data_IF_559650998621
#
_entry.id   IF_559650998621
#
_cell.length_a   1.000
_cell.length_b   1.000
_cell.length_c   1.000
_cell.angle_alpha   90.00
_cell.angle_beta   90.00
_cell.angle_gamma   90.00
#
_symmetry.space_group_name_H-M   'P 1'
#
loop_
_entity.id
_entity.type
_entity.pdbx_description
1 polymer ?
#
# COMPACT_ATOMS: atom_id res chain seq x y z
N UNK A 1 10.87 -24.29 -38.83
CA UNK A 1 10.01 -25.74 -38.10
C UNK A 1 10.59 -26.48 -38.49
N UNK A 2 10.69 -26.76 -40.03
CA UNK A 2 11.96 -27.82 -41.20
C UNK A 2 12.86 -28.00 -40.51
N UNK A 3 14.08 -26.97 -40.06
CA UNK A 3 15.59 -27.34 -40.03
C UNK A 3 15.71 -27.93 -38.45
N UNK A 4 14.69 -27.84 -37.95
CA UNK A 4 15.15 -28.67 -36.36
C UNK A 4 14.51 -29.85 -36.25
N UNK A 5 13.10 -30.12 -36.99
CA UNK A 5 13.41 -31.48 -37.38
C UNK A 5 13.77 -32.16 -38.21
N UNK A 6 14.70 -31.61 -38.75
CA UNK A 6 15.62 -33.08 -39.44
C UNK A 6 17.20 -33.16 -38.61
N UNK A 7 17.10 -32.62 -37.50
CA UNK A 7 18.00 -32.61 -36.38
C UNK A 7 17.71 -33.25 -34.98
N UNK A 8 15.90 -33.02 -34.79
CA UNK A 8 15.55 -33.60 -33.38
C UNK A 8 15.07 -35.18 -34.11
N UNK A 9 15.44 -35.84 -32.69
CA UNK A 9 14.88 -37.94 -33.00
C UNK A 9 13.65 -37.83 -33.83
N UNK A 10 13.15 -38.26 -34.45
CA UNK A 10 11.79 -38.61 -35.31
C UNK A 10 11.66 -40.39 -34.78
N UNK A 11 10.48 -40.22 -33.99
CA UNK A 11 9.88 -41.65 -33.52
C UNK A 11 9.06 -42.01 -34.74
N UNK A 12 9.05 -41.72 -36.07
CA UNK A 12 8.16 -41.82 -37.19
C UNK A 12 9.08 -42.24 -38.12
N UNK A 13 8.82 -43.34 -38.67
CA UNK A 13 9.67 -43.95 -40.19
C UNK A 13 9.14 -42.90 -41.03
N UNK A 14 9.68 -43.58 -42.27
CA UNK A 14 9.42 -42.84 -43.63
C UNK A 14 7.86 -43.63 -43.70
N UNK A 15 7.55 -44.44 -43.48
CA UNK A 15 6.43 -45.22 -43.72
C UNK A 15 5.27 -44.31 -42.61
N UNK A 16 5.29 -44.41 -42.02
CA UNK A 16 4.41 -43.32 -40.88
C UNK A 16 4.51 -41.65 -41.13
N UNK A 17 5.67 -41.29 -41.97
CA UNK A 17 4.97 -40.05 -42.69
C UNK A 17 4.49 -39.70 -43.72
N UNK A 18 4.71 -40.75 -44.68
CA UNK A 18 3.68 -41.28 -45.70
C UNK A 18 2.09 -41.09 -45.50
N UNK A 19 1.95 -41.87 -44.02
CA UNK A 19 0.63 -42.32 -43.54
C UNK A 19 -0.02 -40.76 -42.74
N UNK A 20 0.92 -39.83 -42.93
CA UNK A 20 0.61 -38.30 -42.32
C UNK A 20 1.06 -38.21 -40.79
N UNK A 21 1.42 -39.11 -39.98
CA UNK A 21 1.87 -38.83 -39.01
C UNK A 21 2.91 -37.66 -38.74
N UNK A 22 2.79 -36.84 -38.15
CA UNK A 22 3.56 -35.72 -38.08
C UNK A 22 4.03 -35.23 -36.84
N UNK A 23 4.88 -34.39 -36.48
CA UNK A 23 5.11 -33.56 -34.82
C UNK A 23 4.10 -32.48 -35.02
N UNK A 24 3.21 -32.00 -34.30
CA UNK A 24 2.65 -30.83 -34.07
C UNK A 24 3.16 -30.06 -32.47
N UNK A 25 2.85 -28.88 -33.03
CA UNK A 25 3.80 -27.88 -31.50
C UNK A 25 2.36 -28.07 -30.93
N UNK A 26 3.54 -28.05 -29.37
CA UNK A 26 2.59 -27.66 -27.89
C UNK A 26 2.98 -27.29 -27.40
N UNK A 27 2.15 -25.99 -26.65
CA UNK A 27 2.30 -24.84 -25.51
C UNK A 27 2.85 -25.56 -24.42
N UNK A 28 3.80 -25.36 -24.21
CA UNK A 28 4.43 -25.78 -22.59
C UNK A 28 3.70 -24.72 -21.86
N UNK A 29 4.16 -23.49 -21.38
CA UNK A 29 3.75 -22.47 -21.17
C UNK A 29 3.34 -21.22 -21.89
N UNK A 30 2.50 -20.45 -21.16
CA UNK A 30 2.17 -19.11 -22.30
C UNK A 30 1.87 -17.98 -21.38
N UNK A 31 1.92 -17.01 -21.23
CA UNK A 31 2.52 -15.97 -20.24
C UNK A 31 1.48 -14.68 -21.22
N UNK A 32 0.78 -13.91 -20.35
CA UNK A 32 -0.11 -13.09 -20.80
C UNK A 32 -0.38 -12.06 -19.90
N UNK A 33 0.07 -10.78 -20.21
CA UNK A 33 0.35 -9.75 -19.69
C UNK A 33 0.16 -8.35 -19.19
N UNK A 34 -0.78 -7.78 -18.37
CA UNK A 34 -1.22 -6.51 -19.03
C UNK A 34 -0.72 -5.83 -17.77
N UNK A 35 -0.05 -4.51 -18.33
CA UNK A 35 1.04 -3.39 -17.88
C UNK A 35 -0.08 -2.03 -17.78
N UNK A 36 -0.68 -1.93 -16.17
CA UNK A 36 -1.44 -0.25 -16.58
C UNK A 36 0.21 1.08 -15.88
N UNK A 37 0.06 1.54 -16.31
CA UNK A 37 0.82 3.07 -16.11
C UNK A 37 -0.43 4.04 -14.93
N UNK A 38 0.52 3.87 -14.07
CA UNK A 38 -0.44 4.72 -12.99
C UNK A 38 -0.36 6.32 -12.98
N UNK A 39 -1.44 7.13 -13.08
CA UNK A 39 -1.02 8.60 -13.28
C UNK A 39 -0.38 9.15 -12.07
N UNK A 40 -0.77 8.87 -10.66
CA UNK A 40 0.23 8.84 -9.67
C UNK A 40 1.53 8.14 -9.21
N UNK A 41 2.47 8.03 -10.12
CA UNK A 41 3.83 6.59 -9.81
C UNK A 41 3.95 6.92 -8.37
N UNK A 42 4.35 7.68 -7.96
CA UNK A 42 4.31 8.32 -6.42
C UNK A 42 3.67 7.08 -5.32
N UNK A 43 2.38 7.32 -5.58
CA UNK A 43 1.11 6.58 -4.29
C UNK A 43 0.96 5.17 -5.14
N UNK A 44 1.78 4.81 -6.32
CA UNK A 44 1.14 3.53 -6.86
C UNK A 44 1.92 2.60 -5.68
N UNK A 45 2.72 2.25 -5.35
CA UNK A 45 3.44 1.28 -4.14
C UNK A 45 2.26 1.14 -3.10
N UNK A 46 2.32 2.23 -2.31
CA UNK A 46 0.89 2.62 -1.25
C UNK A 46 -0.48 1.50 -1.90
N UNK A 47 -0.68 2.15 -2.67
CA UNK A 47 -2.25 1.41 -3.87
C UNK A 47 -2.24 -0.18 -3.65
N UNK A 48 -0.51 0.00 -4.25
CA UNK A 48 -0.71 -1.90 -4.67
C UNK A 48 -0.53 -2.30 -2.98
N UNK A 49 0.26 -2.16 -2.00
CA UNK A 49 0.22 -2.22 -0.77
C UNK A 49 -0.99 -2.88 0.23
N UNK A 50 -2.12 -1.46 -0.44
CA UNK A 50 -3.09 -1.78 0.00
C UNK A 50 -4.47 -3.17 -0.56
N UNK A 51 -3.94 -2.70 -2.18
CA UNK A 51 -4.61 -4.03 -2.92
C UNK A 51 -4.15 -5.10 -2.57
N UNK A 52 -2.80 -5.82 -1.91
CA UNK A 52 -2.48 -6.95 -1.48
C UNK A 52 -3.40 -7.38 -0.27
N UNK A 53 -3.17 -6.43 0.91
CA UNK A 53 -3.92 -6.21 2.24
C UNK A 53 -5.37 -6.65 2.09
N UNK A 54 -6.19 -6.21 1.38
CA UNK A 54 -7.62 -6.26 1.18
C UNK A 54 -8.18 -7.32 0.10
N UNK A 55 -7.18 -8.14 -0.78
CA UNK A 55 -7.43 -9.30 -1.30
C UNK A 55 -6.53 -10.48 -1.14
N UNK A 56 -6.53 -10.68 0.22
CA UNK A 56 -5.52 -11.59 0.68
C UNK A 56 -6.46 -13.56 0.57
N UNK A 57 -8.07 -12.90 0.45
CA UNK A 57 -8.53 -14.03 0.23
C UNK A 57 -8.89 -14.58 -1.36
N UNK A 58 -8.53 -13.64 -2.39
CA UNK A 58 -8.69 -13.85 -3.65
C UNK A 58 -8.92 -15.34 -4.11
N UNK A 59 -7.79 -15.68 -4.01
CA UNK A 59 -7.51 -17.48 -3.81
C UNK A 59 -8.56 -18.70 -3.50
N UNK A 60 -9.41 -17.80 -2.53
CA UNK A 60 -10.85 -19.02 -2.07
C UNK A 60 -11.60 -18.91 -3.22
N UNK A 61 -12.18 -20.15 -3.17
CA UNK A 61 -12.77 -20.95 -4.57
C UNK A 61 -14.08 -20.21 -5.20
N UNK A 62 -14.53 -19.29 -4.02
CA UNK A 62 -16.00 -18.20 -4.89
C UNK A 62 -15.08 -17.23 -5.68
N UNK A 63 -14.28 -16.53 -4.83
CA UNK A 63 -13.38 -15.62 -5.61
C UNK A 63 -12.69 -15.94 -6.56
N UNK A 64 -12.02 -16.64 -6.87
CA UNK A 64 -11.17 -17.27 -7.89
C UNK A 64 -12.01 -17.27 -9.10
N UNK A 65 -13.12 -17.99 -8.96
CA UNK A 65 -14.17 -18.61 -9.53
C UNK A 65 -14.63 -17.09 -10.64
N UNK A 66 -14.85 -16.17 -10.23
CA UNK A 66 -14.63 -14.44 -10.93
C UNK A 66 -14.03 -14.46 -11.31
N UNK A 67 -12.42 -14.79 -11.06
CA UNK A 67 -10.96 -14.23 -11.72
C UNK A 67 -11.01 -15.23 -13.43
N UNK A 68 -11.01 -16.49 -13.18
CA UNK A 68 -11.58 -17.67 -14.28
C UNK A 68 -12.48 -17.73 -14.90
N UNK A 69 -13.78 -17.33 -14.67
CA UNK A 69 -14.99 -17.34 -15.02
C UNK A 69 -15.10 -18.50 -15.11
N UNK A 70 -15.31 -19.46 -14.02
CA UNK A 70 -14.83 -21.31 -13.95
C UNK A 70 -15.63 -21.58 -12.71
N UNK A 71 -17.15 -22.25 -12.87
CA UNK A 71 -17.76 -22.51 -11.60
C UNK A 71 -16.39 -23.11 -10.66
N UNK A 72 -16.57 -23.07 -9.48
CA UNK A 72 -15.61 -24.26 -8.31
C UNK A 72 -16.67 -24.29 -7.43
N UNK A 73 -16.77 -25.69 -7.20
CA UNK A 73 -17.68 -26.30 -6.16
C UNK A 73 -16.67 -26.72 -4.95
N UNK A 74 -17.07 -26.23 -4.00
CA UNK A 74 -16.60 -26.69 -2.79
C UNK A 74 -17.06 -27.62 -1.44
N UNK A 75 -17.91 -27.71 -2.34
CA UNK A 75 -18.84 -28.86 -1.38
C UNK A 75 -18.10 -30.49 -1.27
N UNK A 76 -18.93 -30.94 0.05
CA UNK A 76 -18.13 -32.57 0.43
C UNK A 76 -18.25 -33.74 -0.88
N UNK A 77 -19.69 -32.82 -1.62
CA UNK A 77 -19.64 -33.97 -3.04
C UNK A 77 -19.50 -33.47 -4.09
N UNK A 78 -18.58 -34.37 -5.03
CA UNK A 78 -18.14 -33.53 -6.83
C UNK A 78 -17.72 -31.92 -6.55
N UNK A 79 -16.67 -32.57 -5.46
CA UNK A 79 -15.19 -31.04 -5.37
C UNK A 79 -14.75 -30.90 -6.63
N UNK A 80 -14.56 -29.73 -7.21
CA UNK A 80 -13.69 -29.42 -8.38
C UNK A 80 -12.05 -29.52 -8.15
N UNK A 81 -11.24 -30.49 -8.21
CA UNK A 81 -10.04 -30.85 -8.07
C UNK A 81 -8.94 -29.58 -8.31
N UNK A 82 -8.54 -29.80 -7.51
CA UNK A 82 -7.26 -28.56 -8.03
C UNK A 82 -7.22 -27.80 -6.41
N UNK A 83 -5.93 -27.24 -6.63
CA UNK A 83 -5.13 -25.98 -5.87
C UNK A 83 -5.81 -24.61 -6.03
N UNK A 84 -6.52 -24.25 -5.25
CA UNK A 84 -6.86 -22.36 -5.26
C UNK A 84 -6.10 -21.41 -3.70
N UNK A 85 -5.44 -21.18 -3.92
CA UNK A 85 -4.77 -19.99 -2.79
C UNK A 85 -4.33 -18.60 -3.58
N UNK A 86 -4.42 -17.86 -2.34
CA UNK A 86 -3.30 -16.80 -2.65
C UNK A 86 -2.08 -16.80 -1.84
N UNK A 87 -1.48 -16.24 -2.49
CA UNK A 87 0.28 -15.55 -1.64
C UNK A 87 0.34 -14.61 -1.81
N UNK A 88 1.18 -14.08 -0.73
CA UNK A 88 2.01 -12.90 -0.75
C UNK A 88 3.56 -13.47 -0.91
N UNK A 89 3.97 -13.47 -1.90
CA UNK A 89 5.75 -13.19 -2.00
C UNK A 89 6.58 -12.03 -2.29
N UNK A 90 7.32 -11.44 -1.28
CA UNK A 90 8.14 -10.44 -0.57
C UNK A 90 9.50 -10.60 -1.58
N UNK A 91 10.13 -10.27 -2.74
CA UNK A 91 11.40 -10.05 -3.32
C UNK A 91 11.96 -9.10 -2.73
N UNK A 92 13.28 -9.15 -1.90
CA UNK A 92 13.60 -7.63 -1.36
C UNK A 92 12.63 -7.19 -0.68
N UNK A 93 11.98 -5.78 -0.76
CA UNK A 93 11.16 -4.59 -0.39
C UNK A 93 9.80 -4.60 -1.34
N UNK A 94 9.73 -5.50 -2.30
CA UNK A 94 8.76 -5.46 -3.33
C UNK A 94 7.83 -6.58 -2.84
N UNK A 95 6.59 -6.57 -2.23
CA UNK A 95 5.54 -7.90 -2.56
C UNK A 95 5.07 -8.17 -3.96
N UNK A 96 4.53 -9.09 -4.00
CA UNK A 96 3.68 -9.72 -5.29
C UNK A 96 2.64 -10.08 -4.79
N UNK A 97 1.38 -10.47 -5.63
CA UNK A 97 0.24 -10.85 -5.06
C UNK A 97 0.42 -12.20 -5.91
N UNK A 98 0.55 -13.48 -5.38
CA UNK A 98 0.24 -14.77 -6.22
C UNK A 98 -0.85 -15.52 -5.99
N UNK A 99 -1.50 -15.41 -7.32
CA UNK A 99 -3.27 -16.26 -7.25
C UNK A 99 -3.15 -17.96 -8.25
N UNK A 100 -2.95 -18.74 -7.52
CA UNK A 100 -2.77 -20.14 -8.00
C UNK A 100 -4.37 -20.46 -8.37
N UNK A 101 -4.49 -20.93 -9.55
CA UNK A 101 -5.96 -21.36 -9.77
C UNK A 101 -5.00 -23.20 -10.64
N UNK A 102 -5.20 -24.73 -9.94
CA UNK A 102 -5.08 -25.49 -10.48
C UNK A 102 -3.00 -25.46 -10.65
N UNK A 103 -3.15 -25.62 -11.80
CA UNK A 103 -1.59 -25.69 -12.36
C UNK A 103 -1.05 -23.95 -12.83
N UNK A 104 -2.15 -23.20 -12.76
CA UNK A 104 -1.99 -21.67 -13.24
C UNK A 104 -1.97 -20.82 -12.77
N UNK A 105 -1.30 -19.55 -12.72
CA UNK A 105 -1.46 -18.68 -11.53
C UNK A 105 -1.15 -17.23 -12.35
N UNK A 106 -2.34 -16.51 -11.52
CA UNK A 106 -1.52 -14.91 -11.33
C UNK A 106 -0.68 -14.32 -11.23
N UNK A 107 -0.06 -13.38 -11.59
CA UNK A 107 1.15 -12.80 -10.62
C UNK A 107 0.72 -11.26 -10.77
N UNK A 108 0.28 -10.51 -9.49
CA UNK A 108 0.15 -9.31 -9.96
C UNK A 108 1.42 -8.37 -8.91
N UNK A 109 2.01 -7.58 -9.25
CA UNK A 109 2.97 -7.04 -8.75
C UNK A 109 3.39 -5.45 -9.33
N UNK A 110 3.77 -4.32 -8.19
CA UNK A 110 4.21 -3.09 -8.88
C UNK A 110 5.74 -2.89 -9.58
N UNK A 111 5.53 -2.85 -11.03
CA UNK A 111 6.77 -2.92 -12.13
C UNK A 111 7.46 -1.33 -11.97
N UNK A 112 8.97 -1.38 -11.52
CA UNK A 112 9.66 -0.65 -11.99
C UNK A 112 9.01 0.81 -11.22
N UNK A 113 8.71 0.99 -10.25
CA UNK A 113 8.10 1.96 -9.52
C UNK A 113 6.49 2.87 -9.93
N UNK A 114 5.98 2.52 -11.33
CA UNK A 114 5.63 3.28 -11.56
C UNK A 114 4.44 2.23 -12.39
N UNK A 115 4.12 1.21 -12.56
CA UNK A 115 3.17 0.56 -13.26
C UNK A 115 2.39 -1.65 -12.56
N UNK A 116 1.45 -0.97 -12.56
CA UNK A 116 0.89 -2.01 -11.88
C UNK A 116 0.99 -3.59 -13.21
N UNK A 117 1.85 -4.36 -12.93
CA UNK A 117 1.54 -5.45 -13.74
C UNK A 117 0.81 -6.48 -13.56
N UNK A 118 0.11 -7.25 -14.10
CA UNK A 118 -0.90 -8.59 -13.94
C UNK A 118 -0.10 -9.37 -14.58
N UNK A 119 0.00 -10.64 -14.80
CA UNK A 119 0.44 -11.60 -15.54
C UNK A 119 -0.25 -13.03 -15.18
N UNK A 120 -0.79 -13.28 -16.22
CA UNK A 120 -1.58 -14.99 -15.91
C UNK A 120 -0.75 -15.80 -16.88
N UNK A 121 0.05 -16.52 -16.17
CA UNK A 121 0.73 -18.01 -16.57
C UNK A 121 0.33 -19.17 -16.81
N UNK A 122 -0.18 -19.81 -17.96
CA UNK A 122 -1.05 -20.71 -18.08
C UNK A 122 0.11 -22.01 -18.69
N UNK A 123 0.27 -23.02 -17.69
CA UNK A 123 1.07 -24.07 -17.82
C UNK A 123 0.36 -25.33 -18.33
N UNK A 124 -1.00 -25.63 -17.89
CA UNK A 124 -1.81 -26.48 -18.14
C UNK A 124 -3.16 -26.00 -18.96
N UNK A 125 -2.87 -26.20 -20.48
CA UNK A 125 -4.62 -25.53 -20.92
C UNK A 125 -5.61 -25.92 -20.81
N UNK A 126 -5.51 -27.40 -20.24
CA UNK A 126 -6.54 -28.51 -20.24
C UNK A 126 -7.09 -28.18 -18.58
N UNK A 127 -6.72 -27.65 -17.53
CA UNK A 127 -7.76 -27.20 -17.10
C UNK A 127 -8.54 -26.24 -16.76
N UNK A 128 -9.03 -25.51 -18.24
CA UNK A 128 -9.26 -24.84 -18.89
C UNK A 128 -10.09 -25.28 -19.95
N UNK A 129 -10.35 -26.68 -20.30
CA UNK A 129 -10.98 -27.59 -21.23
C UNK A 129 -10.55 -27.00 -22.49
N UNK A 130 -8.86 -26.27 -23.08
CA UNK A 130 -8.75 -26.07 -23.62
C UNK A 130 -6.93 -27.16 -24.62
N UNK A 131 -7.17 -27.50 -25.66
CA UNK A 131 -5.89 -28.46 -25.88
C UNK A 131 -4.91 -27.48 -25.47
N UNK A 132 -3.41 -28.73 -25.95
CA UNK A 132 -2.32 -28.21 -25.72
C UNK A 132 -1.77 -28.10 -27.15
N UNK A 133 -2.48 -27.91 -28.37
CA UNK A 133 -1.95 -27.40 -30.01
C UNK A 133 -1.54 -25.98 -29.44
N UNK A 134 -0.97 -26.00 -30.77
CA UNK A 134 -0.25 -24.17 -30.68
C UNK A 134 -1.66 -23.56 -31.13
N UNK A 135 -2.38 -24.12 -32.09
CA UNK A 135 -3.80 -23.35 -32.67
C UNK A 135 -4.65 -23.06 -31.62
N UNK A 136 -4.56 -23.47 -30.41
CA UNK A 136 -5.32 -23.08 -28.82
C UNK A 136 -4.52 -21.76 -28.40
N UNK A 137 -3.70 -21.20 -29.01
CA UNK A 137 -2.84 -19.56 -28.73
C UNK A 137 -3.95 -18.89 -28.55
N UNK A 138 -4.68 -18.50 -29.45
CA UNK A 138 -5.97 -17.09 -29.47
C UNK A 138 -6.95 -17.34 -28.25
N UNK A 139 -7.67 -18.51 -27.84
CA UNK A 139 -8.66 -19.00 -26.97
C UNK A 139 -7.41 -18.71 -25.56
N UNK A 140 -6.08 -19.11 -25.66
CA UNK A 140 -5.75 -19.19 -24.62
C UNK A 140 -4.90 -17.45 -24.27
N UNK A 141 -5.12 -17.14 -25.42
CA UNK A 141 -4.67 -15.43 -24.97
C UNK A 141 -5.88 -14.60 -24.24
N UNK A 142 -7.33 -14.66 -25.07
CA UNK A 142 -8.44 -14.07 -25.04
C UNK A 142 -8.91 -14.60 -23.31
N UNK A 143 -8.52 -15.66 -22.85
CA UNK A 143 -8.45 -16.21 -21.53
C UNK A 143 -7.29 -15.77 -20.53
N UNK A 144 -6.24 -15.56 -20.55
CA UNK A 144 -5.17 -15.14 -20.13
C UNK A 144 -5.26 -13.36 -20.01
N UNK A 145 -6.27 -12.82 -21.16
CA UNK A 145 -6.15 -10.90 -20.67
C UNK A 145 -7.48 -10.92 -20.17
N UNK A 146 -8.20 -11.65 -20.02
CA UNK A 146 -9.71 -11.67 -19.23
C UNK A 146 -9.76 -11.80 -17.93
N UNK A 147 -8.52 -12.87 -17.86
CA UNK A 147 -8.29 -13.35 -16.52
C UNK A 147 -7.66 -12.41 -15.93
N UNK A 148 -6.68 -11.35 -16.34
CA UNK A 148 -6.21 -10.33 -15.91
C UNK A 148 -7.27 -8.98 -15.52
N UNK A 149 -7.99 -8.92 -16.46
CA UNK A 149 -9.07 -7.62 -16.30
C UNK A 149 -9.57 -7.95 -15.44
N UNK A 150 -10.32 -9.03 -15.08
CA UNK A 150 -11.19 -9.87 -14.16
C UNK A 150 -10.83 -9.38 -12.66
N UNK A 151 -9.55 -10.10 -12.52
CA UNK A 151 -8.25 -9.89 -11.47
C UNK A 151 -8.63 -8.12 -11.14
N UNK A 152 -8.61 -7.24 -11.92
CA UNK A 152 -8.34 -6.34 -11.89
C UNK A 152 -9.88 -5.32 -10.85
N UNK A 153 -10.82 -5.82 -12.13
CA UNK A 153 -12.68 -5.96 -11.57
C UNK A 153 -12.90 -6.60 -10.43
N UNK A 154 -11.99 -7.50 -9.94
CA UNK A 154 -12.57 -7.47 -8.63
C UNK A 154 -11.76 -7.51 -6.97
N UNK A 155 -10.90 -6.94 -7.41
CA UNK A 155 -10.38 -6.24 -6.62
C UNK A 155 -11.06 -4.90 -5.19
N UNK A 156 -11.41 -5.00 -4.15
CA UNK A 156 -11.94 -3.80 -3.41
C UNK A 156 -10.23 -3.32 -2.66
N UNK A 157 -10.47 -1.76 -2.26
CA UNK A 157 -10.43 -1.36 -1.40
C UNK A 157 -11.01 -0.80 -0.71
N UNK A 158 -10.40 -0.91 0.84
CA UNK A 158 -11.28 -0.52 1.71
C UNK A 158 -11.30 0.92 1.70
N UNK A 159 -10.17 1.64 1.69
CA UNK A 159 -10.40 3.14 1.32
C UNK A 159 -9.01 3.69 0.45
N UNK A 160 -9.28 5.04 -0.06
CA UNK A 160 -8.56 5.56 -0.78
C UNK A 160 -7.14 5.90 -0.50
N UNK A 161 -5.78 5.07 -0.35
CA UNK A 161 -4.63 5.48 -0.21
C UNK A 161 -4.01 7.20 -0.68
N UNK A 162 -4.42 6.87 -2.12
CA UNK A 162 -4.22 8.77 -2.50
C UNK A 162 -4.74 9.58 -1.39
N UNK A 163 -6.13 9.51 -1.35
CA UNK A 163 -6.69 10.70 -0.66
C UNK A 163 -5.92 10.84 0.41
N UNK A 164 -6.04 9.90 1.25
CA UNK A 164 -5.17 9.77 2.23
C UNK A 164 -3.48 10.19 2.43
N UNK A 165 -3.01 10.10 1.65
CA UNK A 165 -1.39 10.87 1.54
C UNK A 165 -1.55 12.20 1.21
N UNK A 166 -2.57 12.88 0.15
CA UNK A 166 -2.94 13.98 0.08
C UNK A 166 -3.22 15.04 1.31
N UNK A 167 -4.56 14.28 1.79
CA UNK A 167 -5.19 15.07 3.35
C UNK A 167 -3.39 15.16 4.55
N UNK A 168 -2.78 14.12 4.41
CA UNK A 168 -1.55 14.59 5.48
C UNK A 168 -0.97 15.10 4.88
N UNK A 169 -0.67 15.73 3.21
CA UNK A 169 0.52 16.42 2.63
C UNK A 169 -0.40 17.68 2.80
N UNK A 170 -1.57 18.04 2.70
CA UNK A 170 -2.12 19.43 2.84
C UNK A 170 -2.20 19.78 4.06
N UNK A 171 -2.20 19.08 5.49
CA UNK A 171 -2.33 19.47 6.32
C UNK A 171 -0.80 19.68 6.58
N UNK A 172 0.35 19.49 6.31
CA UNK A 172 1.89 19.24 7.06
C UNK A 172 2.24 19.82 5.92
N UNK A 173 1.81 20.85 4.45
CA UNK A 173 2.65 21.47 3.34
C UNK A 173 1.91 22.99 3.56
N UNK A 174 3.04 24.46 3.34
CA UNK A 174 2.43 24.96 3.20
C UNK A 174 1.28 25.49 2.57
N UNK A 175 0.33 26.33 2.98
CA UNK A 175 -0.87 26.93 2.05
C UNK A 175 -1.02 28.20 2.18
N UNK A 176 -1.89 28.37 0.69
CA UNK A 176 -1.37 30.07 0.24
C UNK A 176 -3.05 29.93 0.21
N UNK A 177 -3.41 30.91 0.55
CA UNK A 177 -4.61 31.94 0.38
C UNK A 177 -5.36 32.45 -0.51
N UNK A 178 -6.76 32.50 -0.72
CA UNK A 178 -6.84 33.33 -2.10
C UNK A 178 -6.71 34.80 -2.44
N UNK A 179 -5.63 35.59 -1.22
CA UNK A 179 -5.02 36.92 -1.41
C UNK A 179 -3.97 36.70 -1.47
N UNK A 180 -3.43 35.56 -2.26
CA UNK A 180 -2.23 35.52 -2.34
C UNK A 180 -0.97 35.01 -0.92
N UNK A 181 -1.60 35.37 0.35
CA UNK A 181 -0.88 35.26 1.29
C UNK A 181 -0.36 33.64 1.76
N UNK A 182 0.84 33.52 1.87
CA UNK A 182 1.27 31.68 2.44
C UNK A 182 1.38 31.75 4.14
N UNK A 183 0.94 30.64 4.33
CA UNK A 183 0.33 30.38 5.59
C UNK A 183 1.41 29.32 5.98
N UNK A 184 2.64 28.86 6.85
CA UNK A 184 2.94 27.96 7.36
C UNK A 184 2.46 26.92 7.44
N UNK A 185 2.64 25.53 6.65
CA UNK A 185 2.12 24.03 7.53
C UNK A 185 2.42 23.78 8.36
N UNK A 186 1.24 22.83 8.55
CA UNK A 186 1.46 21.90 10.42
C UNK A 186 2.28 20.56 10.35
N UNK A 187 3.44 20.82 10.53
CA UNK A 187 4.63 20.17 10.48
C UNK A 187 4.61 18.91 11.39
N UNK A 188 4.40 17.85 11.04
CA UNK A 188 3.80 16.45 11.83
C UNK A 188 5.05 16.42 13.47
N UNK A 189 6.17 16.44 13.05
CA UNK A 189 6.99 16.27 14.19
C UNK A 189 7.39 17.64 14.83
N UNK A 190 6.97 18.86 14.67
CA UNK A 190 6.91 20.03 15.24
C UNK A 190 6.21 19.93 16.76
N UNK A 191 6.93 20.21 17.60
CA UNK A 191 6.19 20.01 19.01
C UNK A 191 5.22 21.08 19.77
N UNK A 192 5.44 22.34 18.80
CA UNK A 192 4.45 23.35 18.76
C UNK A 192 3.27 22.78 17.97
N UNK A 193 3.26 22.43 17.07
CA UNK A 193 2.06 21.37 16.52
C UNK A 193 1.67 20.53 16.63
N UNK A 194 1.83 19.92 17.38
CA UNK A 194 1.90 18.88 18.49
C UNK A 194 1.10 19.03 19.79
N UNK A 195 1.39 20.13 20.18
CA UNK A 195 1.46 20.94 21.42
C UNK A 195 -0.28 21.23 20.85
N UNK A 196 -0.28 22.16 20.00
CA UNK A 196 -1.54 22.63 19.45
C UNK A 196 -2.97 21.70 18.88
N UNK A 197 -2.26 20.64 18.46
CA UNK A 197 -3.23 19.59 17.95
C UNK A 197 -3.74 18.76 19.44
N UNK A 198 -2.97 18.63 20.25
CA UNK A 198 -3.66 18.03 21.64
C UNK A 198 -4.16 19.48 22.52
N UNK A 199 -3.99 20.23 22.17
CA UNK A 199 -4.78 21.23 22.96
C UNK A 199 -6.33 21.51 22.40
N UNK A 200 -6.57 21.10 21.11
CA UNK A 200 -7.36 21.06 20.57
C UNK A 200 -8.96 20.09 20.63
N UNK A 201 -7.98 18.62 21.43
CA UNK A 201 -8.56 17.93 21.56
C UNK A 201 -10.01 18.56 22.67
N UNK A 202 -8.67 18.86 24.02
CA UNK A 202 -9.38 19.46 25.16
C UNK A 202 -10.26 20.67 24.75
N UNK A 203 -10.33 21.70 23.94
CA UNK A 203 -11.16 22.38 23.44
C UNK A 203 -12.49 22.13 22.56
N UNK A 204 -12.24 21.48 22.08
CA UNK A 204 -13.56 20.62 21.24
C UNK A 204 -14.72 20.09 22.42
N UNK A 205 -14.08 19.84 23.96
CA UNK A 205 -15.26 19.91 24.74
C UNK A 205 -15.96 20.85 24.76
N UNK A 206 -15.17 22.32 24.68
CA UNK A 206 -16.11 23.72 25.01
C UNK A 206 -17.03 24.03 24.44
N UNK A 207 -18.68 23.95 24.83
CA UNK A 207 -19.59 23.79 23.89
C UNK A 207 -19.49 25.86 23.24
N UNK A 208 -19.21 27.05 24.18
CA UNK A 208 -19.12 27.57 23.79
C UNK A 208 -18.16 28.27 23.24
N UNK A 209 -16.76 27.76 22.30
CA UNK A 209 -15.45 27.96 22.27
C UNK A 209 -14.48 28.15 22.87
N UNK A 210 -13.40 28.71 22.51
CA UNK A 210 -12.26 28.91 23.15
C UNK A 210 -11.73 30.39 22.91
N UNK A 211 -10.71 31.22 23.29
CA UNK A 211 -10.36 32.44 23.40
C UNK A 211 -9.11 32.05 22.93
N UNK A 212 -7.70 33.24 22.36
CA UNK A 212 -6.65 33.40 22.26
C UNK A 212 -6.15 33.23 23.58
N UNK A 213 -6.90 33.41 24.47
CA UNK A 213 -5.95 33.48 26.10
C UNK A 213 -6.46 31.78 26.50
N UNK A 214 -7.67 31.03 25.92
CA UNK A 214 -7.73 29.70 26.95
C UNK A 214 -6.54 28.89 26.12
N UNK A 215 -6.48 29.20 24.71
CA UNK A 215 -5.44 28.45 24.16
C UNK A 215 -3.98 28.59 24.53
N UNK A 216 -3.93 29.87 24.82
CA UNK A 216 -2.62 30.23 25.50
C UNK A 216 -2.34 29.58 26.67
N UNK A 217 -2.78 29.46 27.45
CA UNK A 217 -3.16 28.99 29.09
C UNK A 217 -2.93 27.66 28.90
N UNK A 218 -3.54 26.82 27.75
CA UNK A 218 -2.69 25.18 27.83
C UNK A 218 -1.86 24.77 27.29
N UNK A 219 -1.58 25.61 25.90
CA UNK A 219 -0.49 25.19 25.09
C UNK A 219 0.64 25.57 25.97
N UNK A 220 1.06 26.52 27.10
CA UNK A 220 2.28 26.70 27.51
C UNK A 220 2.85 25.69 28.65
N UNK A 221 2.11 24.82 29.26
CA UNK A 221 2.66 23.69 29.68
C UNK A 221 3.06 22.33 29.07
N UNK A 222 2.76 22.42 27.74
CA UNK A 222 2.77 21.28 27.01
C UNK A 222 4.20 21.51 26.28
N UNK A 223 4.16 23.31 26.51
CA UNK A 223 5.86 23.41 25.69
C UNK A 223 6.91 23.46 26.60
N UNK A 224 6.71 23.12 27.51
CA UNK A 224 7.61 23.47 29.16
C UNK A 224 7.67 24.59 29.76
N UNK A 225 6.91 25.88 29.43
CA UNK A 225 7.20 27.07 29.36
C UNK A 225 5.55 27.85 30.42
N UNK A 226 5.97 29.20 30.75
CA UNK A 226 4.31 29.96 31.00
C UNK A 226 3.49 30.22 30.32
N UNK A 227 2.61 31.06 30.50
CA UNK A 227 1.55 31.51 29.62
C UNK A 227 2.20 33.41 29.36
N UNK A 228 3.33 33.62 30.17
CA UNK A 228 3.57 35.11 30.18
C UNK A 228 5.02 34.95 29.09
N UNK A 229 5.28 33.73 28.86
CA UNK A 229 6.49 34.01 28.01
C UNK A 229 6.31 33.61 26.37
N UNK A 230 4.69 33.34 26.41
CA UNK A 230 3.91 33.38 24.91
C UNK A 230 3.07 34.55 24.66
N UNK A 231 3.36 34.98 23.41
CA UNK A 231 3.02 36.48 23.50
C UNK A 231 1.42 36.20 22.73
N UNK A 232 0.20 37.15 23.21
CA UNK A 232 -0.68 37.09 21.95
C UNK A 232 -0.72 37.20 20.52
N UNK A 233 0.18 37.87 20.33
CA UNK A 233 0.80 37.54 18.84
C UNK A 233 1.38 36.19 18.13
N UNK A 234 2.17 35.24 18.85
CA UNK A 234 2.22 34.19 18.23
C UNK A 234 1.02 33.28 18.43
N UNK A 235 0.11 33.23 19.34
CA UNK A 235 -1.75 32.90 19.66
C UNK A 235 -2.34 32.98 18.61
N UNK A 236 -1.87 34.67 17.82
CA UNK A 236 -2.91 35.33 17.13
C UNK A 236 -2.19 34.30 15.65
N UNK A 237 -0.93 34.02 15.56
CA UNK A 237 -0.59 33.49 14.52
C UNK A 237 -1.14 32.25 13.91
N UNK A 238 -0.46 31.02 15.29
CA UNK A 238 -0.93 30.00 15.44
C UNK A 238 -2.69 29.85 15.42
N UNK A 239 -3.44 30.34 15.46
CA UNK A 239 -5.23 30.56 15.14
C UNK A 239 -5.05 30.85 13.47
N UNK A 240 -4.57 31.74 13.51
CA UNK A 240 -4.68 32.22 11.47
C UNK A 240 -3.85 30.74 10.38
N UNK A 241 -3.21 30.14 11.29
CA UNK A 241 -2.29 28.70 10.55
C UNK A 241 -3.74 27.45 10.72
N UNK A 242 -4.34 26.92 12.05
CA UNK A 242 -5.34 26.82 12.29
C UNK A 242 -6.60 26.69 11.24
N UNK A 243 -7.17 27.95 11.33
CA UNK A 243 -8.32 28.07 10.53
C UNK A 243 -8.14 28.03 9.04
N UNK A 244 -6.55 28.88 8.26
CA UNK A 244 -6.06 28.29 6.78
C UNK A 244 -6.22 26.23 6.43
N UNK A 245 -5.94 26.01 7.73
CA UNK A 245 -6.02 24.25 7.46
C UNK A 245 -7.28 23.84 7.61
N UNK A 246 -8.33 24.73 8.08
CA UNK A 246 -9.46 24.42 8.58
C UNK A 246 -9.94 23.35 9.22
N UNK A 247 -8.71 23.25 10.62
CA UNK A 247 -8.77 22.72 11.49
C UNK A 247 -10.13 23.28 12.86
N UNK A 248 -9.89 24.44 13.01
CA UNK A 248 -11.00 25.56 13.64
C UNK A 248 -11.60 26.66 12.74
N UNK A 249 -12.74 27.03 13.25
CA UNK A 249 -13.65 28.06 12.54
C UNK A 249 -13.56 28.85 14.24
N UNK A 250 -13.70 30.56 13.35
CA UNK A 250 -14.20 31.59 14.18
C UNK A 250 -15.49 31.64 14.67
N UNK A 251 -16.18 31.74 15.83
CA UNK A 251 -17.60 32.28 16.01
C UNK A 251 -17.76 33.91 15.74
N UNK A 252 -19.06 33.63 14.37
CA UNK A 252 -19.65 35.38 14.22
C UNK A 252 -19.29 36.54 15.26
N UNK A 253 -19.12 37.42 15.01
CA UNK A 253 -19.17 38.42 16.05
C UNK A 253 -18.06 37.79 17.32
N UNK A 254 -17.38 37.12 17.68
CA UNK A 254 -16.89 37.01 18.57
C UNK A 254 -15.32 36.63 18.55
N UNK A 255 -14.76 36.91 19.91
CA UNK A 255 -13.22 36.84 19.34
C UNK A 255 -12.89 35.04 19.66
N UNK A 256 -13.55 34.06 19.93
CA UNK A 256 -13.97 32.79 20.05
C UNK A 256 -13.98 31.97 18.82
N UNK A 257 -13.06 30.85 19.16
CA UNK A 257 -13.06 29.73 18.06
C UNK A 257 -13.53 28.45 18.35
N UNK A 258 -14.04 27.99 17.77
CA UNK A 258 -14.38 26.59 17.67
C UNK A 258 -13.91 25.23 16.98
N UNK A 259 -13.46 24.26 17.24
CA UNK A 259 -12.70 22.78 16.63
C UNK A 259 -13.78 22.19 15.51
N UNK A 260 -13.30 22.06 14.24
CA UNK A 260 -14.07 21.52 13.01
C UNK A 260 -14.09 20.18 13.19
N UNK A 261 -14.81 19.40 12.89
CA UNK A 261 -14.64 17.95 12.74
C UNK A 261 -13.57 17.22 12.32
N UNK A 262 -13.01 17.93 11.23
CA UNK A 262 -11.57 17.78 10.44
C UNK A 262 -10.98 17.91 11.24
N UNK A 263 -10.70 18.76 11.92
CA UNK A 263 -9.86 19.56 13.22
C UNK A 263 -10.26 18.28 14.24
N UNK A 264 -10.87 17.80 14.67
CA UNK A 264 -10.84 16.89 15.54
C UNK A 264 -10.12 15.64 15.12
N UNK A 265 -10.82 15.48 14.03
CA UNK A 265 -10.33 13.55 13.06
C UNK A 265 -8.95 13.94 13.11
N UNK A 266 -8.46 15.26 12.72
CA UNK A 266 -6.82 14.79 12.46
C UNK A 266 -5.85 15.45 13.89
N UNK A 267 -6.77 16.40 14.93
CA UNK A 267 -5.97 16.11 15.97
C UNK A 267 -5.88 15.03 16.31
N UNK A 268 -7.17 14.18 16.52
CA UNK A 268 -6.73 12.71 17.32
C UNK A 268 -5.70 11.71 16.20
N UNK A 269 -5.94 11.78 15.54
CA UNK A 269 -5.23 10.75 14.34
C UNK A 269 -3.41 11.18 14.68
N UNK A 270 -3.37 12.27 14.48
CA UNK A 270 -1.93 13.16 14.40
C UNK A 270 -1.09 12.46 15.95
N UNK A 271 -1.99 13.12 17.12
CA UNK A 271 -1.38 12.69 18.39
C UNK A 271 -1.37 11.88 18.64
N UNK A 272 -2.02 10.68 18.61
CA UNK A 272 -2.09 9.04 18.72
C UNK A 272 -0.51 8.52 18.00
N UNK A 273 -0.75 8.97 16.61
CA UNK A 273 0.25 8.48 15.90
C UNK A 273 1.81 8.73 16.41
N UNK A 274 1.82 10.33 16.86
CA UNK A 274 3.16 11.36 17.26
C UNK A 274 3.48 10.09 18.24
N UNK A 275 2.08 10.29 19.33
CA UNK A 275 2.35 9.70 20.99
C UNK A 275 3.28 8.40 21.46
N UNK A 276 1.77 7.53 20.75
CA UNK A 276 2.31 5.98 20.81
C UNK A 276 2.66 5.17 19.98
N UNK A 277 2.76 5.79 18.36
CA UNK A 277 3.31 5.04 17.26
C UNK A 277 5.01 5.27 16.90
N UNK A 278 4.73 6.50 16.77
CA UNK A 278 6.62 7.11 16.42
C UNK A 278 7.35 7.23 17.32
N UNK A 279 6.68 7.89 18.57
CA UNK A 279 7.58 8.16 19.86
C UNK A 279 8.28 6.78 20.83
N UNK A 280 7.26 5.72 21.20
CA UNK A 280 7.09 4.74 21.82
C UNK A 280 8.24 3.37 20.61
N UNK A 281 8.20 3.78 19.12
CA UNK A 281 8.79 2.86 18.57
C UNK A 281 10.42 3.67 18.23
N UNK A 282 10.51 4.86 18.66
CA UNK A 282 11.98 5.21 18.42
C UNK A 282 12.27 4.81 19.92
N UNK A 283 11.73 4.88 21.35
CA UNK A 283 12.24 4.42 22.51
C UNK A 283 12.76 2.77 22.15
N UNK A 284 11.36 2.09 21.83
CA UNK A 284 12.04 0.87 21.60
C UNK A 284 12.99 0.12 20.91
N UNK A 285 13.14 0.90 20.13
CA UNK A 285 14.40 0.04 18.72
C UNK A 285 15.86 1.19 19.14
N UNK A 286 15.74 2.27 19.89
CA UNK A 286 16.82 3.33 20.20
C UNK A 286 17.35 3.31 21.61
N UNK A 287 16.63 3.08 22.52
CA UNK A 287 16.78 2.82 24.03
C UNK A 287 18.51 1.92 23.94
N UNK A 288 19.62 2.31 24.87
CA UNK A 288 20.19 1.54 25.27
C UNK A 288 20.38 0.46 26.44
N UNK A 289 19.24 0.84 26.65
CA UNK A 289 19.25 -0.06 28.35
C UNK A 289 17.62 -0.15 28.40
N UNK A 290 16.90 -0.99 27.48
CA UNK A 290 15.39 -0.71 27.69
C UNK A 290 14.95 -1.76 28.79
N UNK A 291 14.13 -1.61 29.61
CA UNK A 291 13.56 -1.99 30.89
C UNK A 291 13.27 -3.60 30.35
N UNK A 292 13.04 -3.79 29.53
CA UNK A 292 12.42 -5.01 28.39
C UNK A 292 13.13 -5.13 27.04
N UNK A 293 13.65 -6.35 26.74
CA UNK A 293 14.25 -6.64 25.38
C UNK A 293 12.74 -7.04 24.78
N UNK A 294 12.47 -6.28 23.35
CA UNK A 294 11.38 -6.02 22.40
C UNK A 294 12.14 -6.91 21.56
N UNK A 295 10.80 -7.64 21.03
CA UNK A 295 11.66 -8.18 19.44
C UNK A 295 12.01 -7.15 18.31
N UNK A 296 11.47 -5.79 18.32
CA UNK A 296 12.27 -4.39 17.46
C UNK A 296 13.07 -4.33 17.86
N UNK A 297 13.66 -4.04 19.87
CA UNK A 297 15.20 -3.72 19.63
C UNK A 297 16.07 -4.71 19.44
N UNK A 298 16.25 -5.97 19.79
CA UNK A 298 16.78 -7.00 19.58
C UNK A 298 17.23 -7.00 18.36
N UNK A 299 16.40 -7.06 17.00
CA UNK A 299 16.28 -6.92 15.52
C UNK A 299 17.05 -5.96 14.99
N UNK A 300 16.72 -3.89 16.03
CA UNK A 300 17.91 -3.25 15.60
C UNK A 300 18.67 -3.39 15.72
N UNK A 301 19.34 -3.82 16.99
CA UNK A 301 20.61 -4.33 17.60
C UNK A 301 21.20 -5.31 16.54
N UNK A 302 20.71 -6.41 16.04
CA UNK A 302 21.13 -7.42 15.65
C UNK A 302 21.96 -6.89 14.07
N UNK A 303 20.77 -5.89 12.93
CA UNK A 303 20.97 -4.84 12.08
C UNK A 303 22.08 -4.14 12.49
N UNK A 304 22.39 -3.39 13.57
CA UNK A 304 23.35 -2.11 13.59
C UNK A 304 24.62 -3.06 13.34
N UNK A 305 24.71 -4.62 14.36
CA UNK A 305 26.16 -5.27 14.66
C UNK A 305 26.37 -5.72 13.50
N UNK A 306 25.05 -6.54 12.50
CA UNK A 306 25.81 -6.61 10.98
C UNK A 306 26.58 -5.79 10.07
N UNK A 307 25.75 -4.45 9.83
CA UNK A 307 26.30 -3.60 9.68
C UNK A 307 27.65 -2.88 9.73
N UNK A 308 27.86 -2.84 10.98
CA UNK A 308 29.11 -2.23 11.80
C UNK A 308 29.99 -3.15 11.09
N UNK A 309 30.02 -4.69 11.04
CA UNK A 309 30.37 -6.18 10.40
C UNK A 309 31.14 -5.52 9.18
N UNK A 310 29.88 -5.12 8.27
CA UNK A 310 30.20 -5.26 6.85
C UNK A 310 30.98 -3.52 6.52
N UNK A 311 31.24 -2.58 7.23
CA UNK A 311 31.31 -1.32 7.49
C UNK A 311 33.11 -2.01 7.73
N UNK A 312 33.42 -2.67 8.57
CA UNK A 312 34.80 -3.50 9.33
C UNK A 312 35.45 -3.96 8.18
N UNK A 313 34.71 -5.09 7.79
CA UNK A 313 35.27 -5.97 6.27
C UNK A 313 35.32 -5.15 5.06
N UNK A 314 34.70 -3.92 4.73
CA UNK A 314 34.99 -3.04 3.43
C UNK A 314 36.42 -2.33 3.89
N UNK A 315 36.67 -2.08 4.79
CA UNK A 315 37.51 -1.09 5.42
C UNK A 315 37.20 0.64 4.95
N UNK A 316 36.08 0.86 5.03
CA UNK A 316 35.66 2.22 4.86
C UNK A 316 35.74 2.55 6.53
N UNK A 317 36.78 3.19 6.78
CA UNK A 317 36.97 4.12 7.69
C UNK A 317 36.02 5.33 7.93
N UNK A 318 35.32 4.97 9.56
CA UNK A 318 33.90 6.10 9.72
C UNK A 318 34.16 7.18 9.41
#
# INVERSE_FOLDING_TARGET
MRKWLKILPNPFTAHDEAAGYRYELSILQAEFSLTQMLDAPVSGRVFFEQVIRDNLDIGRPDRISLVFDRRIINGRKRKTPGRFRTRVITDGVVPSLHVDYKNNKIKQYHKQGRALRTETTINNPRDFDIPKRLTSLPALRQLGFSANRRLLGVHTISHDPIRGAKAFADLTAPTVTASGTRIAGLRFGDTRVHALLQVLLIHRLLVHGFTNRDLRTLIAPLLGTTAEHITAGQMTYDLRRLRAHGLIERIPHSRRYTVTDTGLQNALLFTHAHDHLLRTGLALASDPSPPRNTKLHNAARAYQAAFDELTQQAQLAA
#
